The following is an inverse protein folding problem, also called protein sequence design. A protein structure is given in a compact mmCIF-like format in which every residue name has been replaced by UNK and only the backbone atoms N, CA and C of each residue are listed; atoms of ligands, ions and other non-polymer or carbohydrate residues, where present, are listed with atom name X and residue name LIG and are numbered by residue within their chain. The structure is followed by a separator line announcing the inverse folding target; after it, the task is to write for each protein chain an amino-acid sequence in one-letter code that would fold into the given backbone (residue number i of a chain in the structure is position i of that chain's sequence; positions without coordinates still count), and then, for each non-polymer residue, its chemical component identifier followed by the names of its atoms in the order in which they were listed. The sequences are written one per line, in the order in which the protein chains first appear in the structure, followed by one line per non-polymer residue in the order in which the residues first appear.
data_IF_344410666078
#
_entry.id   IF_344410666078
#
_cell.length_a   1.000
_cell.length_b   1.000
_cell.length_c   1.000
_cell.angle_alpha   90.00
_cell.angle_beta   90.00
_cell.angle_gamma   90.00
#
_symmetry.space_group_name_H-M   'P 1'
#
loop_
_entity.id
_entity.type
_entity.pdbx_description
1 polymer ?
#
# COMPACT_ATOMS: atom_id res chain seq x y z
N UNK A 1 19.69 22.78 15.56
CA UNK A 1 20.02 21.28 15.61
C UNK A 1 18.71 20.22 15.22
N UNK A 2 17.54 21.46 15.30
CA UNK A 2 16.13 20.43 14.55
C UNK A 2 16.12 20.15 12.80
N UNK A 3 16.65 20.74 12.21
CA UNK A 3 16.82 20.49 10.52
C UNK A 3 17.48 19.66 10.20
N UNK A 4 18.51 18.88 10.79
CA UNK A 4 19.37 18.17 10.60
C UNK A 4 18.44 16.49 10.71
N UNK A 5 17.58 16.44 11.44
CA UNK A 5 16.45 15.02 11.19
C UNK A 5 16.16 15.00 10.29
N UNK A 6 15.24 16.08 9.40
CA UNK A 6 14.58 15.92 8.42
C UNK A 6 15.21 15.87 7.22
N UNK A 7 16.41 16.06 7.26
CA UNK A 7 17.06 15.50 6.00
C UNK A 7 17.77 14.48 5.87
N UNK A 8 18.15 13.41 6.36
CA UNK A 8 18.44 12.13 6.39
C UNK A 8 17.03 11.49 6.26
N UNK A 9 15.49 11.63 6.70
CA UNK A 9 14.70 10.93 6.61
C UNK A 9 13.57 10.78 5.30
N UNK A 10 14.08 11.96 4.13
CA UNK A 10 13.96 11.84 3.19
C UNK A 10 14.30 10.94 1.95
N UNK A 11 15.82 10.51 2.57
CA UNK A 11 16.49 10.04 0.94
C UNK A 11 17.04 8.58 1.84
N UNK A 12 16.50 8.12 3.19
CA UNK A 12 17.25 6.72 3.30
C UNK A 12 16.08 6.02 4.03
N UNK A 13 15.24 5.30 3.24
CA UNK A 13 14.07 4.61 3.61
C UNK A 13 14.91 3.13 4.33
N UNK A 14 15.85 3.77 4.95
CA UNK A 14 16.45 2.20 5.76
C UNK A 14 17.13 1.11 5.12
N UNK A 15 17.11 1.16 4.00
CA UNK A 15 17.65 0.14 2.90
C UNK A 15 16.46 -0.77 2.22
N UNK A 16 14.93 -0.18 2.85
CA UNK A 16 14.07 -1.22 2.82
C UNK A 16 12.65 -0.24 1.62
N UNK A 17 11.79 -0.99 1.17
CA UNK A 17 11.16 -0.43 0.09
C UNK A 17 9.20 0.32 1.06
N UNK A 18 9.62 0.99 1.68
CA UNK A 18 8.59 1.44 2.38
C UNK A 18 8.20 2.52 2.24
N UNK A 19 7.25 2.95 2.08
CA UNK A 19 6.49 4.99 2.12
C UNK A 19 7.64 5.44 2.50
N UNK A 20 7.76 7.08 2.34
CA UNK A 20 8.23 7.56 3.17
C UNK A 20 7.90 7.93 4.13
N UNK A 21 8.90 8.17 5.13
CA UNK A 21 8.27 8.45 6.30
C UNK A 21 7.72 9.79 6.86
N UNK A 22 6.78 9.96 7.87
CA UNK A 22 6.52 11.28 8.76
C UNK A 22 6.66 11.35 10.03
N UNK A 23 7.53 12.44 10.32
CA UNK A 23 7.63 12.93 11.56
C UNK A 23 6.13 13.03 12.59
N UNK A 24 5.72 12.66 13.76
CA UNK A 24 4.83 12.49 13.72
C UNK A 24 5.05 13.63 15.28
N UNK A 25 5.96 13.64 15.85
CA UNK A 25 6.38 14.56 17.01
C UNK A 25 8.00 14.75 17.44
N UNK A 26 7.93 15.79 17.92
CA UNK A 26 9.36 16.00 18.34
C UNK A 26 8.76 16.78 19.37
N UNK A 27 9.42 16.13 21.16
CA UNK A 27 8.67 16.91 21.94
C UNK A 27 9.80 16.31 23.38
N UNK A 28 9.63 17.11 24.38
CA UNK A 28 10.28 16.89 25.60
C UNK A 28 10.12 15.19 26.11
N UNK A 29 10.62 14.53 26.81
CA UNK A 29 10.26 13.55 27.52
C UNK A 29 9.66 13.45 29.18
N UNK A 30 9.04 13.71 29.97
CA UNK A 30 8.22 13.98 31.21
C UNK A 30 9.35 12.69 31.70
N UNK A 31 8.89 11.59 31.70
CA UNK A 31 9.33 10.96 31.99
C UNK A 31 10.29 9.78 32.05
N UNK A 32 11.40 9.86 32.34
CA UNK A 32 12.54 8.75 32.38
C UNK A 32 13.70 8.44 33.61
N UNK A 33 13.01 7.89 35.02
CA UNK A 33 13.55 8.14 35.96
C UNK A 33 14.97 7.77 36.19
N UNK A 34 15.23 6.86 35.47
CA UNK A 34 16.95 6.40 35.00
C UNK A 34 17.31 7.32 33.96
N UNK A 35 17.12 8.25 33.70
CA UNK A 35 18.09 9.19 33.01
C UNK A 35 17.82 10.79 33.26
N UNK A 36 17.39 10.52 34.83
CA UNK A 36 17.31 12.14 35.43
C UNK A 36 18.44 12.97 35.22
N UNK A 37 19.21 12.79 35.05
CA UNK A 37 20.69 13.63 34.27
C UNK A 37 20.48 14.07 33.03
N UNK A 38 19.79 13.90 31.81
CA UNK A 38 19.39 14.40 30.77
C UNK A 38 18.38 14.97 30.43
N UNK A 39 18.32 15.73 29.81
CA UNK A 39 17.11 16.60 28.68
C UNK A 39 16.63 15.50 27.44
N UNK A 40 15.74 14.49 27.60
CA UNK A 40 15.50 13.57 26.98
C UNK A 40 14.07 14.07 25.97
N UNK A 41 14.32 13.86 24.71
CA UNK A 41 13.61 14.35 23.48
C UNK A 41 13.04 12.75 22.77
N UNK A 42 11.70 13.19 22.73
CA UNK A 42 11.08 12.10 21.94
C UNK A 42 10.60 12.90 20.89
N UNK A 43 11.12 11.82 20.01
CA UNK A 43 10.91 11.60 17.94
C UNK A 43 10.08 10.39 17.81
N UNK A 44 9.28 10.79 17.19
CA UNK A 44 8.29 9.80 17.19
C UNK A 44 8.03 10.13 15.46
N UNK A 45 8.29 9.24 14.52
CA UNK A 45 7.79 8.70 13.07
C UNK A 45 7.18 7.85 12.49
N UNK A 46 6.73 7.60 11.53
CA UNK A 46 5.95 6.57 10.66
C UNK A 46 6.28 6.10 9.84
N UNK A 47 6.67 4.80 9.02
CA UNK A 47 6.58 4.67 7.48
C UNK A 47 5.36 3.59 7.27
N UNK A 48 4.38 4.07 6.03
CA UNK A 48 3.72 3.06 4.99
C UNK A 48 4.73 1.38 4.72
N UNK A 49 4.17 0.87 5.16
CA UNK A 49 4.86 -0.25 4.53
C UNK A 49 3.38 -1.21 3.90
N UNK A 50 3.55 -1.87 2.76
CA UNK A 50 2.82 -3.21 2.28
C UNK A 50 3.02 -4.69 2.58
N UNK A 51 2.77 -5.45 3.36
CA UNK A 51 3.28 -6.18 4.02
C UNK A 51 2.68 -7.46 3.37
N UNK A 52 3.12 -8.50 2.69
CA UNK A 52 2.59 -9.50 2.14
C UNK A 52 2.97 -9.90 0.61
N UNK A 53 2.61 -10.81 -0.04
CA UNK A 53 1.90 -10.79 -1.60
C UNK A 53 1.50 -9.87 -2.40
N UNK A 54 1.99 -8.97 -3.39
CA UNK A 54 1.44 -8.04 -3.88
C UNK A 54 -0.12 -8.47 -4.20
N UNK A 55 -1.06 -7.43 -4.36
CA UNK A 55 -2.23 -7.94 -4.43
C UNK A 55 -2.80 -7.56 -6.34
N UNK A 56 -1.65 -6.95 -6.91
CA UNK A 56 -1.85 -6.89 -8.51
C UNK A 56 -1.20 -7.86 -8.60
N UNK A 57 -1.14 -9.26 -8.72
CA UNK A 57 -0.44 -10.50 -9.49
C UNK A 57 -1.35 -10.35 -10.62
N UNK A 58 -0.49 -10.27 -11.47
CA UNK A 58 -1.25 -10.86 -12.81
C UNK A 58 -0.81 -12.10 -13.09
N UNK A 59 -1.33 -12.78 -12.39
CA UNK A 59 -1.88 -14.47 -12.42
C UNK A 59 -2.97 -15.23 -12.73
N UNK A 60 -4.27 -13.99 -13.51
CA UNK A 60 -5.23 -13.76 -13.59
C UNK A 60 -5.16 -14.24 -15.00
N UNK A 61 -5.90 -15.43 -16.00
CA UNK A 61 -6.22 -15.33 -16.92
C UNK A 61 -6.87 -13.57 -17.76
N UNK A 62 -6.19 -13.20 -18.75
CA UNK A 62 -6.57 -12.49 -19.32
C UNK A 62 -7.93 -12.93 -20.40
N UNK A 63 -9.30 -12.47 -20.02
CA UNK A 63 -10.04 -12.90 -20.95
C UNK A 63 -9.98 -12.54 -22.28
N UNK A 64 -9.50 -13.24 -23.09
CA UNK A 64 -9.67 -12.75 -24.68
C UNK A 64 -11.44 -12.54 -25.45
N UNK A 65 -12.15 -12.82 -24.64
CA UNK A 65 -13.44 -13.21 -25.36
C UNK A 65 -14.60 -12.63 -24.39
N UNK A 66 -15.54 -11.64 -24.85
CA UNK A 66 -16.38 -11.39 -24.22
C UNK A 66 -17.78 -11.66 -24.65
N UNK A 67 -18.75 -12.45 -24.38
CA UNK A 67 -19.96 -13.19 -24.63
C UNK A 67 -21.09 -12.54 -23.42
N UNK A 68 -22.24 -12.03 -24.01
CA UNK A 68 -23.40 -11.78 -23.88
C UNK A 68 -24.45 -12.51 -23.84
N UNK A 69 -25.70 -12.33 -22.84
CA UNK A 69 -27.07 -13.19 -23.32
C UNK A 69 -28.30 -12.53 -21.98
N UNK A 70 -29.62 -12.84 -22.19
CA UNK A 70 -30.40 -12.43 -21.67
C UNK A 70 -30.86 -13.51 -21.02
N UNK A 71 -31.67 -13.61 -19.90
CA UNK A 71 -32.36 -13.97 -18.95
C UNK A 71 -33.98 -14.15 -19.98
N UNK A 72 -34.18 -16.03 -19.97
CA UNK A 72 -33.57 -16.52 -19.30
C UNK A 72 -32.69 -17.50 -20.35
N UNK A 73 -32.39 -17.14 -21.54
CA UNK A 73 -31.29 -18.12 -22.46
C UNK A 73 -29.94 -17.66 -21.65
N UNK A 74 -29.52 -18.27 -20.38
CA UNK A 74 -28.33 -18.41 -19.96
C UNK A 74 -27.90 -19.30 -19.09
N UNK A 75 -26.80 -20.38 -19.11
CA UNK A 75 -26.13 -20.96 -18.67
C UNK A 75 -25.66 -22.01 -19.49
N UNK A 76 -25.32 -23.38 -19.38
CA UNK A 76 -24.34 -24.46 -19.97
C UNK A 76 -24.89 -25.08 -20.66
N UNK A 77 -26.12 -25.07 -21.02
CA UNK A 77 -27.62 -25.04 -22.32
C UNK A 77 -27.65 -24.34 -23.16
N UNK A 78 -27.15 -22.73 -23.29
CA UNK A 78 -27.21 -21.70 -24.07
C UNK A 78 -25.97 -21.22 -24.41
N UNK A 79 -24.88 -21.93 -24.41
CA UNK A 79 -23.31 -21.98 -24.37
C UNK A 79 -23.24 -20.97 -26.14
N UNK A 80 -24.03 -21.82 -27.35
CA UNK A 80 -23.74 -21.40 -28.44
C UNK A 80 -24.69 -19.96 -28.85
N UNK A 81 -25.83 -19.89 -27.81
CA UNK A 81 -26.69 -18.42 -28.06
C UNK A 81 -26.10 -16.94 -27.88
N UNK A 82 -24.69 -17.34 -27.27
CA UNK A 82 -24.34 -16.06 -26.75
C UNK A 82 -23.61 -15.29 -27.41
N UNK A 83 -24.03 -14.15 -27.82
CA UNK A 83 -23.37 -13.15 -28.32
C UNK A 83 -21.72 -12.38 -28.09
N UNK A 84 -21.17 -12.62 -29.18
CA UNK A 84 -19.66 -12.17 -29.04
C UNK A 84 -19.95 -10.42 -28.81
N UNK A 85 -19.11 -9.62 -27.93
CA UNK A 85 -19.45 -8.11 -27.74
C UNK A 85 -17.90 -7.50 -28.60
N UNK A 86 -18.41 -6.40 -29.20
CA UNK A 86 -16.81 -5.86 -29.26
C UNK A 86 -16.17 -5.55 -28.73
N UNK A 87 -15.66 -5.59 -27.52
CA UNK A 87 -15.10 -4.83 -26.36
C UNK A 87 -13.62 -3.89 -27.23
N UNK A 88 -13.41 -2.95 -27.31
CA UNK A 88 -11.65 -2.42 -27.52
C UNK A 88 -11.89 -2.63 -26.20
N UNK A 89 -10.42 -3.86 -26.53
CA UNK A 89 -9.68 -4.15 -25.73
C UNK A 89 -8.43 -3.78 -25.67
#
# INVERSE_FOLDING_TARGET
MVEYCSADHNNERLGVAWGAAVVLAVEPDDFAPQADQFDIWRVEWAHSADIGPSFFVDDGLTPTQVLSSWSPDIGLAYEDDYVAEAGDV
#
